data_IF_668673552975
#
_entry.id   IF_668673552975
#
_cell.length_a   1.000
_cell.length_b   1.000
_cell.length_c   1.000
_cell.angle_alpha   90.00
_cell.angle_beta   90.00
_cell.angle_gamma   90.00
#
_symmetry.space_group_name_H-M   'P 1'
#
loop_
_entity.id
_entity.type
_entity.pdbx_description
1 polymer ?
#
# COMPACT_ATOMS: atom_id res chain seq x y z
N UNK A 1 -0.65 17.68 -21.38
CA UNK A 1 0.70 18.08 -20.56
C UNK A 1 0.34 18.69 -19.40
N UNK A 2 0.53 18.55 -18.21
CA UNK A 2 0.79 18.96 -17.07
C UNK A 2 -1.13 19.99 -16.97
N UNK A 3 -1.92 19.16 -17.30
CA UNK A 3 -3.54 19.69 -17.06
C UNK A 3 -4.38 19.26 -16.12
N UNK A 4 -5.45 19.52 -15.44
CA UNK A 4 -5.94 18.69 -14.64
C UNK A 4 -7.63 19.31 -14.78
N UNK A 5 -8.30 17.64 -14.74
CA UNK A 5 -9.71 18.14 -14.94
C UNK A 5 -10.39 18.00 -16.29
N UNK A 6 -9.64 17.74 -16.69
CA UNK A 6 -10.14 17.89 -18.54
C UNK A 6 -10.62 15.85 -18.55
N UNK A 7 -11.95 15.86 -19.40
CA UNK A 7 -12.50 14.52 -19.92
C UNK A 7 -12.32 14.24 -21.11
N UNK A 8 -12.17 13.53 -22.33
CA UNK A 8 -11.93 13.60 -23.47
C UNK A 8 -11.00 14.69 -24.53
N UNK A 9 -10.06 15.08 -24.17
CA UNK A 9 -9.52 16.02 -24.40
C UNK A 9 -7.83 15.56 -24.80
N UNK A 10 -7.63 15.97 -26.24
CA UNK A 10 -6.50 15.57 -26.24
C UNK A 10 -5.76 17.59 -26.99
N UNK A 11 -4.72 16.97 -27.03
CA UNK A 11 -3.39 18.44 -27.73
C UNK A 11 -3.93 19.88 -26.28
N UNK A 12 -3.88 19.23 -24.61
CA UNK A 12 -4.24 20.42 -23.90
C UNK A 12 -2.80 20.66 -23.27
N UNK A 13 -2.33 21.86 -22.93
CA UNK A 13 -1.21 22.37 -22.26
C UNK A 13 -1.54 23.22 -21.25
N UNK A 14 -1.52 22.58 -19.58
CA UNK A 14 -1.92 23.67 -18.40
C UNK A 14 -3.35 23.95 -18.42
N UNK A 15 -4.98 23.25 -19.25
CA UNK A 15 -5.23 23.07 -19.25
C UNK A 15 -6.05 23.98 -20.36
N UNK A 16 -5.09 24.75 -21.46
CA UNK A 16 -5.40 25.14 -22.67
C UNK A 16 -5.55 24.54 -23.71
N UNK A 17 -6.42 24.38 -24.95
CA UNK A 17 -6.26 23.79 -25.86
C UNK A 17 -5.14 24.70 -27.01
N UNK A 18 -4.19 23.23 -27.67
CA UNK A 18 -3.61 23.73 -28.40
C UNK A 18 -2.99 23.23 -30.01
N UNK A 19 -2.80 23.23 -31.24
CA UNK A 19 -2.29 22.44 -32.01
C UNK A 19 -1.54 21.38 -31.63
N UNK A 20 -2.29 20.06 -32.59
CA UNK A 20 -1.10 18.96 -32.50
C UNK A 20 0.63 19.29 -32.76
N UNK A 21 0.61 19.92 -33.66
CA UNK A 21 2.25 20.99 -34.33
C UNK A 21 2.50 21.42 -32.48
N UNK A 22 2.04 22.34 -32.52
CA UNK A 22 2.23 22.80 -31.13
C UNK A 22 2.48 22.07 -29.81
N UNK A 23 1.89 21.05 -29.83
CA UNK A 23 1.95 19.85 -28.26
C UNK A 23 2.93 19.30 -28.50
N UNK A 24 3.29 18.70 -29.70
CA UNK A 24 4.57 17.71 -30.18
C UNK A 24 6.07 19.02 -29.72
N UNK A 25 5.76 20.16 -30.66
CA UNK A 25 6.69 20.80 -30.40
C UNK A 25 7.40 21.47 -28.86
N UNK A 26 6.23 21.38 -28.32
CA UNK A 26 6.16 21.90 -26.45
C UNK A 26 6.73 20.78 -25.64
N UNK A 27 6.37 19.52 -26.37
CA UNK A 27 6.84 18.43 -25.55
C UNK A 27 8.18 18.29 -25.80
N UNK A 28 8.68 18.29 -27.20
CA UNK A 28 10.41 18.38 -27.47
C UNK A 28 10.88 19.92 -26.29
N UNK A 29 10.32 20.57 -26.37
CA UNK A 29 10.92 21.83 -25.25
C UNK A 29 11.02 21.33 -24.07
N UNK A 30 9.96 20.38 -23.45
CA UNK A 30 10.67 20.09 -22.11
C UNK A 30 11.76 19.24 -21.58
N UNK A 31 12.54 18.96 -22.90
CA UNK A 31 13.90 18.09 -22.55
C UNK A 31 14.31 16.96 -21.77
N UNK A 32 12.99 16.01 -21.33
CA UNK A 32 12.37 14.97 -20.28
C UNK A 32 14.42 13.79 -20.33
N UNK A 33 14.72 14.09 -21.35
CA UNK A 33 16.54 13.46 -21.22
C UNK A 33 17.77 14.21 -19.73
N UNK A 34 17.23 15.09 -19.22
CA UNK A 34 17.91 16.51 -18.10
C UNK A 34 16.89 15.85 -17.00
N UNK A 35 18.25 16.14 -16.05
CA UNK A 35 17.75 15.72 -14.48
C UNK A 35 17.05 16.67 -13.96
N UNK A 36 17.58 17.98 -14.44
CA UNK A 36 17.57 19.52 -13.88
C UNK A 36 15.75 19.64 -14.73
N UNK A 37 15.56 19.15 -16.00
CA UNK A 37 14.58 19.56 -16.49
C UNK A 37 12.99 18.74 -16.38
N UNK A 38 13.90 17.39 -15.54
CA UNK A 38 11.86 16.59 -15.35
C UNK A 38 12.00 17.30 -13.67
N UNK A 39 13.30 17.66 -13.38
CA UNK A 39 12.76 18.43 -11.81
C UNK A 39 11.99 19.93 -12.06
N UNK A 40 12.51 20.43 -12.57
CA UNK A 40 11.77 21.65 -13.41
C UNK A 40 10.16 21.20 -13.91
N UNK A 41 9.84 20.30 -14.51
CA UNK A 41 8.47 20.27 -14.96
C UNK A 41 7.95 19.84 -13.99
N UNK A 42 8.19 19.14 -13.00
CA UNK A 42 8.17 18.28 -11.57
C UNK A 42 7.55 19.38 -10.43
N UNK A 43 8.02 20.33 -10.61
CA UNK A 43 7.96 21.84 -10.08
C UNK A 43 6.52 22.34 -10.43
N UNK A 44 6.28 22.49 -12.02
CA UNK A 44 5.63 23.31 -12.77
C UNK A 44 4.19 22.29 -12.27
N UNK A 45 4.57 20.82 -12.28
CA UNK A 45 3.12 19.70 -11.62
C UNK A 45 2.34 20.12 -10.25
N UNK A 46 3.80 19.83 -9.46
CA UNK A 46 3.64 20.25 -8.36
C UNK A 46 2.64 21.44 -8.19
N UNK A 47 2.96 22.77 -8.60
CA UNK A 47 2.08 23.97 -8.30
C UNK A 47 0.89 23.87 -9.29
N UNK A 48 0.84 23.52 -10.52
CA UNK A 48 -0.13 23.33 -10.99
C UNK A 48 -1.55 22.50 -10.64
N UNK A 49 -1.22 21.26 -9.94
CA UNK A 49 -2.07 20.47 -9.17
C UNK A 49 -2.77 21.19 -8.13
N UNK A 50 -2.27 22.55 -7.57
CA UNK A 50 -2.18 22.78 -6.63
C UNK A 50 -3.51 23.77 -7.01
N UNK A 51 -3.19 24.63 -8.01
CA UNK A 51 -3.64 25.58 -8.06
C UNK A 51 -5.17 25.78 -9.14
N UNK A 52 -4.89 24.63 -9.88
CA UNK A 52 -6.11 24.29 -11.29
C UNK A 52 -6.48 22.89 -11.20
N UNK A 53 -6.35 22.11 -9.63
CA UNK A 53 -7.20 20.89 -8.97
C UNK A 53 -7.61 20.77 -8.46
N UNK A 54 -9.08 20.19 -8.93
CA UNK A 54 -10.15 20.48 -8.05
C UNK A 54 -10.28 18.86 -7.76
N UNK A 55 -10.44 18.69 -6.77
CA UNK A 55 -10.41 16.89 -5.99
C UNK A 55 -11.43 16.62 -5.46
N UNK A 56 -11.56 15.06 -5.57
CA UNK A 56 -13.34 14.61 -4.92
C UNK A 56 -13.04 14.22 -3.91
N UNK A 57 -13.88 14.51 -2.72
CA UNK A 57 -13.78 13.91 -1.13
C UNK A 57 -13.22 12.57 -1.20
N UNK A 58 -14.51 11.57 -2.15
CA UNK A 58 -14.00 10.06 -1.62
C UNK A 58 -14.46 9.81 -3.57
N UNK A 59 -13.53 8.66 -4.01
CA UNK A 59 -13.50 7.73 -4.88
C UNK A 59 -14.60 6.66 -4.63
N UNK A 60 -15.69 7.11 -4.34
CA UNK A 60 -16.85 5.35 -3.65
C UNK A 60 -17.87 5.68 -4.80
N UNK A 61 -18.13 4.49 -6.16
CA UNK A 61 -18.54 4.02 -6.42
C UNK A 61 -19.43 2.70 -6.85
N UNK A 62 -21.13 3.05 -6.43
CA UNK A 62 -21.42 2.20 -6.13
C UNK A 62 -21.75 1.62 -4.79
N UNK A 63 -21.85 2.36 -3.56
CA UNK A 63 -21.57 2.01 -2.82
C UNK A 63 -22.12 2.00 -1.83
N UNK A 64 -23.01 1.28 -0.40
CA UNK A 64 -24.36 1.42 0.05
C UNK A 64 -23.56 1.38 1.47
N UNK A 65 -24.04 1.94 2.25
CA UNK A 65 -23.63 2.09 4.21
C UNK A 65 -21.92 2.24 4.15
N UNK A 66 -21.41 2.48 3.31
CA UNK A 66 -20.03 2.33 3.48
C UNK A 66 -18.95 3.29 3.33
N UNK A 67 -18.13 3.38 4.77
CA UNK A 67 -17.18 4.27 4.55
C UNK A 67 -15.61 3.78 4.49
N UNK A 68 -14.82 4.67 4.23
CA UNK A 68 -13.61 4.89 3.56
C UNK A 68 -13.57 5.37 2.24
N UNK A 69 -12.67 5.11 1.91
CA UNK A 69 -12.20 5.99 0.21
C UNK A 69 -11.49 4.78 -1.22
N UNK A 70 -11.88 5.18 -2.10
CA UNK A 70 -11.37 3.73 -3.53
C UNK A 70 -12.31 3.03 -3.61
N UNK A 71 -13.43 3.17 -2.73
CA UNK A 71 -14.43 1.72 -2.74
C UNK A 71 -15.37 1.37 -3.80
N UNK A 72 -15.50 0.42 -4.69
CA UNK A 72 -15.96 -0.08 -5.65
C UNK A 72 -16.97 -1.07 -5.57
N UNK A 73 -18.51 -1.04 -5.62
CA UNK A 73 -19.28 -2.31 -5.97
C UNK A 73 -19.27 -2.95 -4.20
N UNK A 74 -19.38 -1.59 -3.14
CA UNK A 74 -19.01 -2.33 -1.78
C UNK A 74 -20.39 -1.69 -0.66
N UNK A 75 -20.43 -2.66 0.08
CA UNK A 75 -22.08 -2.34 1.00
C UNK A 75 -21.98 -2.71 2.53
N UNK A 76 -22.07 -2.36 3.56
CA UNK A 76 -22.02 -2.17 4.63
C UNK A 76 -20.05 -2.13 5.48
N UNK A 77 -19.46 -1.84 4.22
CA UNK A 77 -18.07 -2.01 4.61
C UNK A 77 -17.55 -0.52 5.29
N UNK A 78 -16.90 -0.78 6.29
CA UNK A 78 -16.48 0.37 6.97
C UNK A 78 -15.21 0.62 7.59
N UNK A 79 -14.94 1.36 7.12
CA UNK A 79 -12.96 2.02 7.14
C UNK A 79 -12.49 1.10 6.29
N UNK A 80 -12.61 0.82 5.20
CA UNK A 80 -12.01 0.08 3.78
C UNK A 80 -11.14 1.02 2.95
N UNK A 81 -10.46 0.41 2.60
CA UNK A 81 -9.26 1.62 1.19
C UNK A 81 -8.65 0.72 0.51
N UNK A 82 -9.14 1.37 -0.95
CA UNK A 82 -9.07 0.72 -1.76
C UNK A 82 -9.72 -1.06 -2.08
N UNK A 83 -10.65 -0.72 -2.00
CA UNK A 83 -12.00 -2.35 -1.56
C UNK A 83 -12.50 -2.22 -2.93
N UNK A 84 -12.96 -3.32 -3.66
CA UNK A 84 -14.14 -3.86 -4.29
C UNK A 84 -14.62 -4.49 -4.57
N UNK A 85 -15.99 -4.66 -4.69
CA UNK A 85 -16.69 -6.04 -4.47
C UNK A 85 -16.84 -6.33 -3.23
N UNK A 86 -17.12 -5.77 -2.07
CA UNK A 86 -17.10 -6.23 -0.59
C UNK A 86 -18.24 -5.70 0.15
N UNK A 87 -18.99 -6.93 0.85
CA UNK A 87 -19.91 -6.67 2.07
C UNK A 87 -19.66 -6.98 3.05
N UNK A 88 -20.61 -6.49 3.94
CA UNK A 88 -20.58 -6.42 5.51
C UNK A 88 -18.94 -6.48 6.00
N UNK A 89 -17.65 -6.04 5.97
CA UNK A 89 -17.11 -6.09 6.07
C UNK A 89 -16.14 -4.45 6.94
N UNK A 90 -15.32 -4.84 7.33
CA UNK A 90 -14.44 -3.66 7.76
C UNK A 90 -12.57 -4.15 7.86
N UNK A 91 -11.98 -2.70 7.76
CA UNK A 91 -10.52 -2.52 8.29
C UNK A 91 -9.75 -3.11 7.16
N UNK A 92 -10.86 -3.08 5.78
CA UNK A 92 -10.19 -3.37 4.57
C UNK A 92 -8.80 -1.96 4.09
N UNK A 93 -7.66 -3.05 3.23
CA UNK A 93 -6.47 -2.28 2.96
C UNK A 93 -5.73 -2.48 1.79
N UNK A 94 -6.35 -1.94 0.89
CA UNK A 94 -6.03 -3.26 -1.19
C UNK A 94 -6.44 -4.12 -1.11
N UNK A 95 -7.87 -4.64 -1.38
CA UNK A 95 -8.95 -5.43 -1.73
C UNK A 95 -9.86 -5.35 -2.89
N UNK A 96 -9.79 -6.70 -2.95
CA UNK A 96 -10.48 -7.13 -4.26
C UNK A 96 -12.16 -7.82 -4.04
N UNK A 97 -11.97 -8.36 -3.34
CA UNK A 97 -13.60 -9.27 -2.67
C UNK A 97 -13.22 -9.71 -1.38
N UNK A 98 -14.41 -9.31 -0.58
CA UNK A 98 -14.26 -9.85 0.55
C UNK A 98 -16.13 -9.54 1.11
N UNK A 99 -16.55 -11.05 1.95
CA UNK A 99 -17.67 -10.98 2.19
C UNK A 99 -18.01 -12.33 3.42
N UNK A 100 -17.74 -11.92 5.15
CA UNK A 100 -17.95 -10.64 5.57
C UNK A 100 -17.20 -10.87 6.47
N UNK A 101 -16.53 -10.10 6.90
CA UNK A 101 -15.77 -9.45 7.78
C UNK A 101 -15.80 -8.28 8.93
N UNK A 102 -15.18 -8.28 10.03
CA UNK A 102 -13.86 -9.29 10.56
C UNK A 102 -13.08 -9.39 9.52
N UNK A 103 -11.69 -8.72 9.69
CA UNK A 103 -10.35 -8.46 8.91
C UNK A 103 -10.62 -8.39 7.50
N UNK A 104 -9.47 -8.57 6.88
CA UNK A 104 -8.47 -9.47 5.90
C UNK A 104 -8.17 -9.20 4.59
N UNK A 105 -6.78 -8.93 5.37
CA UNK A 105 -5.98 -8.60 3.79
C UNK A 105 -4.73 -9.20 3.81
N UNK A 106 -3.91 -10.13 2.70
CA UNK A 106 -4.97 -9.55 1.45
C UNK A 106 -5.48 -10.69 0.67
N UNK A 107 -6.65 -10.63 0.16
CA UNK A 107 -8.03 -11.43 -0.43
C UNK A 107 -8.03 -10.98 -1.93
N UNK A 108 -8.25 -12.49 -2.58
CA UNK A 108 -8.60 -12.42 -4.42
C UNK A 108 -9.28 -13.66 -4.70
N UNK A 109 -9.75 -14.20 -3.74
CA UNK A 109 -11.53 -14.94 -3.50
C UNK A 109 -11.00 -16.24 -2.05
N UNK A 110 -12.69 -16.18 -1.79
CA UNK A 110 -13.88 -15.47 -2.20
C UNK A 110 -14.77 -15.57 -0.47
N UNK A 111 -14.17 -15.21 0.71
CA UNK A 111 -14.46 -15.61 1.66
C UNK A 111 -15.74 -14.94 2.20
N UNK A 112 -16.11 -16.23 3.11
CA UNK A 112 -17.59 -15.98 3.78
C UNK A 112 -17.96 -17.09 5.09
N UNK A 113 -16.92 -16.81 6.17
CA UNK A 113 -16.82 -15.73 6.60
C UNK A 113 -15.32 -15.72 7.64
N UNK A 114 -14.57 -14.75 8.04
CA UNK A 114 -13.10 -14.43 8.80
C UNK A 114 -12.58 -14.01 10.08
N UNK A 115 -11.80 -14.49 10.70
CA UNK A 115 -11.10 -13.44 11.79
C UNK A 115 -9.52 -13.71 11.92
N UNK A 116 -9.27 -12.57 12.34
CA UNK A 116 -8.32 -12.41 12.16
C UNK A 116 -7.05 -12.08 11.04
N UNK A 117 -7.20 -12.60 9.99
CA UNK A 117 -6.16 -13.62 9.04
C UNK A 117 -5.47 -12.60 8.37
N UNK A 118 -4.17 -12.96 7.87
CA UNK A 118 -3.56 -11.84 6.92
C UNK A 118 -3.14 -12.31 5.12
N UNK A 119 -3.47 -14.05 4.85
CA UNK A 119 -3.78 -13.90 3.60
C UNK A 119 -4.76 -15.01 3.28
N UNK A 120 -5.20 -15.02 2.24
CA UNK A 120 -6.49 -15.70 1.72
C UNK A 120 -6.54 -16.96 1.60
N UNK A 121 -7.43 -17.60 0.50
CA UNK A 121 -7.74 -18.68 0.50
C UNK A 121 -8.93 -19.24 -1.04
N UNK A 122 -9.81 -20.01 -0.70
CA UNK A 122 -11.06 -19.70 -0.86
C UNK A 122 -11.69 -20.44 0.72
N UNK A 123 -12.41 -19.83 1.54
CA UNK A 123 -13.46 -19.96 2.33
C UNK A 123 -14.44 -19.94 3.57
N UNK A 124 -15.01 -20.86 4.40
CA UNK A 124 -16.44 -20.55 4.96
C UNK A 124 -16.00 -21.99 6.56
N UNK A 125 -15.53 -21.52 7.43
CA UNK A 125 -14.83 -20.28 7.94
C UNK A 125 -13.50 -20.30 8.55
N UNK A 126 -13.09 -19.29 8.89
CA UNK A 126 -11.75 -19.17 9.21
C UNK A 126 -11.45 -18.77 11.08
N UNK A 127 -10.38 -18.93 11.62
CA UNK A 127 -10.06 -18.36 12.64
C UNK A 127 -8.30 -18.00 13.11
N UNK A 128 -8.21 -16.81 13.73
CA UNK A 128 -7.31 -16.16 13.89
C UNK A 128 -5.61 -16.94 13.24
N UNK A 129 -5.31 -16.84 12.41
CA UNK A 129 -4.62 -17.37 11.42
C UNK A 129 -3.70 -16.55 10.25
N UNK A 130 -2.72 -17.51 10.07
CA UNK A 130 -1.86 -16.50 8.54
C UNK A 130 -1.25 -17.59 7.49
N UNK A 131 -1.76 -17.51 6.45
CA UNK A 131 -1.13 -18.29 5.25
C UNK A 131 -1.58 -19.86 5.10
N UNK A 132 -2.40 -20.23 6.26
CA UNK A 132 -2.80 -21.51 5.89
C UNK A 132 -3.77 -21.50 4.58
N UNK A 133 -3.93 -22.02 3.25
CA UNK A 133 -4.82 -22.12 2.19
C UNK A 133 -5.87 -23.77 2.42
N UNK A 134 -6.83 -23.52 1.76
CA UNK A 134 -7.79 -24.78 1.12
C UNK A 134 -8.35 -25.16 2.69
N UNK A 135 -8.31 -24.69 3.76
CA UNK A 135 -9.00 -25.29 4.80
C UNK A 135 -10.00 -25.12 5.40
N UNK A 136 -10.51 -25.67 6.23
CA UNK A 136 -11.96 -25.37 7.35
C UNK A 136 -11.46 -25.87 8.72
N UNK A 137 -12.08 -25.35 9.47
CA UNK A 137 -12.57 -25.37 11.22
C UNK A 137 -11.26 -25.57 11.79
N UNK A 138 -10.29 -24.50 11.18
CA UNK A 138 -8.99 -24.27 11.78
C UNK A 138 -8.72 -22.85 12.14
N UNK A 139 -7.78 -23.68 13.50
CA UNK A 139 -7.88 -22.67 14.51
C UNK A 139 -6.16 -22.17 14.86
N UNK A 140 -5.77 -21.13 14.82
CA UNK A 140 -4.33 -20.83 15.27
C UNK A 140 -3.89 -21.19 14.30
N UNK A 141 -3.45 -21.51 12.81
CA UNK A 141 -2.91 -22.58 12.22
C UNK A 141 -2.48 -21.12 11.02
N UNK A 142 -0.85 -21.67 10.72
CA UNK A 142 0.15 -21.37 9.92
C UNK A 142 0.13 -22.57 8.94
N UNK A 143 1.36 -22.02 7.36
CA UNK A 143 1.57 -22.96 6.72
C UNK A 143 0.52 -24.29 6.19
N UNK A 144 -0.11 -24.62 6.59
CA UNK A 144 -1.44 -25.69 6.36
C UNK A 144 -2.14 -25.55 5.44
N UNK A 145 -2.53 -26.79 4.57
CA UNK A 145 -2.95 -26.48 3.23
C UNK A 145 -4.04 -28.16 3.54
N UNK A 146 -5.16 -27.77 2.41
CA UNK A 146 -6.04 -29.06 2.14
C UNK A 146 -6.39 -29.81 2.98
N UNK A 147 -7.09 -28.82 4.13
CA UNK A 147 -6.73 -29.68 6.00
C UNK A 147 -8.53 -29.56 6.30
N UNK A 148 -8.70 -30.34 7.57
CA UNK A 148 -9.75 -29.58 8.15
C UNK A 148 -9.34 -29.97 9.53
N UNK A 149 -10.63 -29.70 10.68
CA UNK A 149 -10.52 -29.63 12.00
C UNK A 149 -9.37 -29.52 12.46
N UNK A 150 -8.48 -28.53 12.11
CA UNK A 150 -6.96 -28.32 13.01
C UNK A 150 -7.13 -27.42 14.60
N UNK A 151 -5.83 -27.35 14.99
CA UNK A 151 -5.72 -26.65 16.15
C UNK A 151 -4.04 -26.11 16.39
N UNK A 152 -3.65 -25.10 16.45
CA UNK A 152 -2.69 -24.82 16.38
C UNK A 152 -0.79 -25.20 15.30
N UNK A 153 -1.91 -25.67 14.51
CA UNK A 153 -0.92 -26.56 13.34
C UNK A 153 -0.44 -25.60 12.22
N UNK A 154 1.16 -25.77 12.35
CA UNK A 154 2.02 -24.84 11.42
C UNK A 154 2.90 -25.59 10.55
N UNK A 155 2.49 -26.29 9.67
CA UNK A 155 2.89 -26.93 7.98
C UNK A 155 2.05 -28.49 8.09
N UNK A 156 0.53 -28.36 8.40
CA UNK A 156 -0.29 -29.93 7.73
C UNK A 156 -0.73 -30.05 6.37
N UNK A 157 -0.09 -30.91 5.66
CA UNK A 157 -1.57 -30.95 4.21
C UNK A 157 -2.12 -32.45 4.35
N UNK A 158 -3.09 -32.09 3.84
CA UNK A 158 -4.21 -33.31 3.65
C UNK A 158 -4.40 -33.90 5.42
N UNK A 159 -4.50 -32.97 6.54
CA UNK A 159 -4.63 -34.15 7.69
C UNK A 159 -6.22 -33.24 7.94
N UNK A 160 -6.32 -34.49 9.07
CA UNK A 160 -7.71 -33.60 9.89
C UNK A 160 -7.73 -34.70 11.21
N UNK A 161 -8.19 -33.77 12.35
CA UNK A 161 -7.99 -33.72 13.50
C UNK A 161 -6.93 -33.84 14.64
N UNK A 162 -6.24 -33.01 14.02
CA UNK A 162 -4.93 -32.13 14.41
C UNK A 162 -4.55 -31.00 15.49
N UNK A 163 -3.50 -31.49 16.24
CA UNK A 163 -3.51 -30.55 17.96
C UNK A 163 -1.99 -30.28 17.73
N UNK A 164 -1.26 -29.04 17.31
CA UNK A 164 0.28 -29.08 17.16
C UNK A 164 0.90 -30.16 16.21
N UNK A 165 0.32 -30.21 14.97
CA UNK A 165 0.82 -30.99 14.23
C UNK A 165 1.08 -32.72 14.58
N UNK A 166 -0.02 -32.97 15.63
CA UNK A 166 -0.41 -34.51 15.69
C UNK A 166 -1.59 -34.64 15.51
N UNK A 167 -1.42 -35.96 14.56
CA UNK A 167 -3.17 -36.36 14.23
C UNK A 167 -3.96 -37.11 15.63
N UNK A 168 -4.99 -36.91 15.79
CA UNK A 168 -6.04 -37.68 16.90
C UNK A 168 -6.87 -38.38 16.36
N UNK A 169 -7.62 -39.37 17.32
CA UNK A 169 -8.80 -39.96 16.66
C UNK A 169 -9.98 -38.48 16.73
N UNK A 170 -11.28 -38.86 15.98
CA UNK A 170 -12.07 -37.94 16.25
C UNK A 170 -12.36 -37.72 17.17
N UNK A 171 -12.99 -38.82 18.12
CA UNK A 171 -13.24 -38.60 19.58
C UNK A 171 -12.48 -37.74 20.75
N UNK A 172 -11.22 -38.58 20.58
CA UNK A 172 -9.94 -37.65 21.58
C UNK A 172 -9.90 -36.03 21.21
N UNK A 173 -10.01 -35.89 20.01
CA UNK A 173 -10.21 -34.21 19.28
C UNK A 173 -11.21 -33.77 19.74
N UNK A 174 -12.57 -33.93 19.26
CA UNK A 174 -14.17 -33.35 19.93
C UNK A 174 -13.60 -33.54 21.53
N UNK A 175 -13.12 -34.17 22.54
CA UNK A 175 -12.93 -33.97 23.89
C UNK A 175 -11.92 -33.01 24.01
N UNK A 176 -10.43 -32.88 23.63
CA UNK A 176 -9.62 -32.23 23.89
C UNK A 176 -9.78 -30.54 23.87
N UNK A 177 -10.57 -30.58 21.98
CA UNK A 177 -10.49 -29.06 21.53
C UNK A 177 -11.04 -28.22 23.04
N UNK A 178 -12.28 -28.40 22.71
CA UNK A 178 -13.35 -27.69 23.73
C UNK A 178 -12.28 -27.33 24.98
N UNK A 179 -11.23 -28.22 25.87
CA UNK A 179 -10.75 -27.89 27.09
C UNK A 179 -9.73 -26.91 26.62
N UNK A 180 -8.77 -26.95 25.78
CA UNK A 180 -7.88 -25.92 24.98
C UNK A 180 -8.77 -24.71 25.32
N UNK A 181 -9.93 -24.38 24.14
CA UNK A 181 -10.85 -23.26 24.08
C UNK A 181 -10.62 -22.81 25.30
N UNK A 182 -11.55 -24.00 26.48
CA UNK A 182 -11.84 -22.82 27.67
C UNK A 182 -10.88 -22.30 28.45
N UNK A 183 -9.46 -23.46 28.41
CA UNK A 183 -8.33 -22.75 28.75
C UNK A 183 -8.20 -21.22 28.34
N UNK A 184 -7.88 -21.37 27.00
CA UNK A 184 -7.85 -19.90 26.53
C UNK A 184 -8.39 -18.95 26.40
N UNK A 185 -9.84 -19.28 26.95
CA UNK A 185 -10.92 -18.41 27.57
C UNK A 185 -10.27 -17.53 28.77
N UNK A 186 -10.20 -18.55 29.53
CA UNK A 186 -9.27 -18.38 30.75
C UNK A 186 -8.06 -17.40 30.80
N UNK A 187 -7.06 -17.41 29.78
CA UNK A 187 -5.99 -16.62 29.78
C UNK A 187 -6.52 -15.44 29.20
N UNK A 188 -7.56 -15.20 28.46
CA UNK A 188 -7.88 -13.93 26.92
C UNK A 188 -6.83 -14.52 25.81
N UNK A 189 -6.71 -15.36 25.72
CA UNK A 189 -5.85 -15.77 24.08
C UNK A 189 -6.96 -16.35 23.42
N UNK A 190 -7.81 -16.61 23.44
CA UNK A 190 -9.25 -16.63 22.82
C UNK A 190 -10.03 -16.11 22.09
N UNK A 191 -9.53 -15.42 21.04
CA UNK A 191 -10.35 -14.23 20.53
C UNK A 191 -9.55 -13.50 19.68
N UNK A 192 -8.25 -13.18 20.33
CA UNK A 192 -6.90 -12.56 19.65
C UNK A 192 -6.32 -13.19 18.74
N UNK A 193 -5.78 -11.92 17.54
CA UNK A 193 -4.91 -12.51 17.02
C UNK A 193 -2.98 -12.73 17.56
N UNK A 194 -2.53 -13.62 16.69
CA UNK A 194 -1.01 -14.02 17.41
C UNK A 194 -0.41 -12.26 18.07
N UNK A 195 0.14 -12.67 18.87
CA UNK A 195 0.61 -11.92 19.86
C UNK A 195 2.03 -10.92 19.02
N UNK A 196 2.35 -9.96 18.64
CA UNK A 196 3.18 -9.28 18.27
C UNK A 196 4.70 -9.43 17.88
N UNK A 197 4.74 -10.11 19.73
CA UNK A 197 6.16 -10.66 19.81
C UNK A 197 6.44 -12.12 19.25
N UNK A 198 5.68 -12.65 18.16
CA UNK A 198 5.65 -13.66 17.51
C UNK A 198 6.13 -13.07 16.00
N UNK A 199 6.11 -11.66 15.71
CA UNK A 199 6.08 -11.42 14.32
C UNK A 199 7.28 -11.79 14.13
N UNK A 200 7.86 -12.01 13.07
CA UNK A 200 9.09 -12.25 12.19
C UNK A 200 9.72 -11.24 12.05
N UNK A 201 9.21 -9.79 11.70
CA UNK A 201 9.58 -8.92 11.21
C UNK A 201 9.36 -7.70 12.51
N UNK A 202 10.16 -6.64 12.37
CA UNK A 202 9.92 -5.38 12.72
C UNK A 202 9.01 -4.40 12.44
N UNK A 203 8.63 -3.53 13.04
CA UNK A 203 7.17 -2.72 12.39
C UNK A 203 8.02 -2.39 11.23
N UNK A 204 9.33 -1.53 11.45
CA UNK A 204 9.62 -0.80 10.32
C UNK A 204 10.13 -1.36 9.10
N UNK A 205 10.16 -2.78 9.10
CA UNK A 205 10.09 -3.62 7.88
C UNK A 205 9.08 -4.21 7.22
N UNK A 206 7.70 -3.83 7.75
CA UNK A 206 6.81 -4.11 7.14
C UNK A 206 6.03 -2.85 6.20
N UNK A 207 4.81 -3.41 5.72
CA UNK A 207 4.25 -2.29 5.14
C UNK A 207 3.57 -1.61 5.90
N UNK A 208 3.29 -2.08 7.56
CA UNK A 208 1.95 -0.98 8.17
C UNK A 208 3.07 0.22 8.55
N UNK A 209 4.51 0.17 8.38
CA UNK A 209 5.43 1.22 8.94
C UNK A 209 4.88 2.42 7.23
N UNK A 210 4.83 2.17 6.18
CA UNK A 210 4.08 2.63 5.23
C UNK A 210 3.18 3.26 5.41
N UNK A 211 1.96 2.06 5.79
CA UNK A 211 0.69 2.93 6.09
C UNK A 211 0.03 3.54 7.20
N UNK A 212 0.74 3.43 8.19
CA UNK A 212 0.75 3.69 9.75
C UNK A 212 1.87 4.04 9.89
N UNK A 213 2.70 5.08 9.59
CA UNK A 213 4.09 5.35 10.16
C UNK A 213 3.90 5.57 11.40
N UNK A 214 5.08 5.22 12.23
CA UNK A 214 5.45 5.32 13.54
C UNK A 214 6.98 5.94 13.68
N UNK A 215 6.71 6.44 14.74
CA UNK A 215 8.33 6.49 15.96
C UNK A 215 9.38 5.26 16.35
N UNK A 216 10.31 5.31 16.91
CA UNK A 216 10.79 4.23 17.39
C UNK A 216 10.33 4.11 18.81
N UNK A 217 10.22 5.10 19.43
CA UNK A 217 9.32 5.70 20.57
C UNK A 217 7.94 4.97 20.65
N UNK A 218 7.17 5.54 19.43
CA UNK A 218 5.76 5.14 19.71
C UNK A 218 5.58 2.98 19.33
N UNK A 219 6.60 2.43 18.63
CA UNK A 219 7.08 1.04 18.40
C UNK A 219 6.79 0.81 19.37
N UNK A 220 8.19 1.25 20.44
CA UNK A 220 8.50 0.77 21.63
C UNK A 220 7.39 0.67 22.37
N UNK A 221 6.48 2.05 22.74
CA UNK A 221 5.35 1.82 23.94
C UNK A 221 4.27 0.68 23.37
N UNK A 222 4.13 0.58 22.14
CA UNK A 222 3.23 -0.78 21.78
C UNK A 222 3.70 -2.23 22.31
N UNK A 223 4.53 -2.19 22.52
CA UNK A 223 6.06 -3.40 22.64
C UNK A 223 5.53 -4.34 21.33
N UNK A 224 6.09 -3.11 19.91
CA UNK A 224 6.54 -3.76 19.05
C UNK A 224 7.92 -4.12 18.26
N UNK A 225 8.52 -4.25 17.71
CA UNK A 225 10.01 -4.21 17.95
C UNK A 225 10.34 -3.39 16.33
N UNK A 226 11.15 -3.03 16.59
CA UNK A 226 12.30 -2.09 16.09
C UNK A 226 13.50 -2.71 15.75
N UNK A 227 14.07 -2.67 14.15
CA UNK A 227 15.07 -3.23 13.51
C UNK A 227 15.69 -1.96 13.24
N UNK A 228 17.43 -1.62 13.73
CA UNK A 228 18.26 -0.53 13.11
C UNK A 228 18.70 -1.26 11.89
N UNK A 229 18.42 -0.84 10.60
CA UNK A 229 19.01 -0.95 9.34
C UNK A 229 20.36 -1.01 8.89
N UNK A 230 21.42 -1.48 9.00
CA UNK A 230 22.77 -1.50 8.74
C UNK A 230 22.62 -1.45 7.14
N UNK A 231 23.63 -0.63 6.69
CA UNK A 231 23.50 -0.60 5.13
C UNK A 231 24.35 -1.13 4.14
N UNK A 232 24.09 -2.51 4.07
CA UNK A 232 25.11 -3.06 3.28
C UNK A 232 25.17 -2.38 1.51
N UNK A 233 25.89 -2.01 1.03
CA UNK A 233 26.31 -1.89 0.14
C UNK A 233 27.22 -2.23 -0.82
N UNK A 234 27.85 -3.47 -0.28
CA UNK A 234 28.83 -4.41 -0.62
C UNK A 234 30.25 -3.53 -1.12
N UNK A 235 31.31 -4.40 -1.57
CA UNK A 235 32.13 -3.30 -2.28
C UNK A 235 32.32 -2.61 -3.37
N UNK A 236 32.82 -1.09 -2.97
CA UNK A 236 32.62 0.03 -4.27
C UNK A 236 33.89 0.19 -4.80
N UNK A 237 34.01 1.05 -5.62
CA UNK A 237 35.11 1.61 -6.10
C UNK A 237 35.61 3.07 -5.19
N UNK A 238 34.24 4.13 -5.66
CA UNK A 238 34.38 5.05 -5.08
C UNK A 238 32.89 5.00 -4.36
N UNK A 239 32.53 6.17 -3.60
CA UNK A 239 31.31 7.09 -2.98
C UNK A 239 31.01 8.09 -3.80
N UNK A 240 29.98 8.97 -4.17
CA UNK A 240 29.74 9.90 -5.07
C UNK A 240 28.34 10.60 -4.30
N UNK A 241 28.73 12.03 -4.32
CA UNK A 241 27.60 12.64 -4.02
C UNK A 241 26.32 12.31 -5.00
N UNK A 242 24.77 12.35 -4.98
CA UNK A 242 24.17 12.21 -6.02
C UNK A 242 23.89 13.66 -6.92
N UNK A 243 24.41 15.03 -6.52
CA UNK A 243 24.37 16.01 -7.04
C UNK A 243 25.71 15.85 -8.06
N UNK A 244 26.80 15.38 -8.47
CA UNK A 244 28.04 15.27 -8.82
C UNK A 244 27.60 14.55 -9.87
N UNK A 245 26.60 14.13 -10.26
CA UNK A 245 26.11 12.88 -11.57
C UNK A 245 25.65 14.24 -12.47
N UNK A 246 26.26 12.91 -13.54
CA UNK A 246 26.01 13.87 -14.63
C UNK A 246 24.48 14.40 -15.27
N UNK A 247 23.96 15.65 -15.60
CA UNK A 247 22.54 15.51 -16.00
C UNK A 247 21.75 14.74 -17.06
N UNK A 248 22.69 14.01 -18.33
CA UNK A 248 22.17 13.68 -18.83
C UNK A 248 22.63 11.87 -19.02
N UNK A 249 21.86 11.26 -19.31
CA UNK A 249 22.40 9.78 -19.56
C UNK A 249 23.66 9.44 -20.53
N UNK A 250 23.59 9.86 -21.30
CA UNK A 250 24.67 10.00 -21.91
C UNK A 250 25.89 10.44 -21.73
N UNK A 251 25.87 11.01 -20.71
CA UNK A 251 27.68 11.46 -20.03
C UNK A 251 27.61 10.43 -18.72
N UNK A 252 26.27 9.46 -18.11
CA UNK A 252 26.85 8.99 -17.27
C UNK A 252 28.07 7.65 -17.64
N UNK A 253 29.41 7.15 -17.15
CA UNK A 253 29.78 6.26 -17.82
C UNK A 253 29.80 4.78 -17.12
N UNK A 254 30.27 3.56 -17.68
CA UNK A 254 29.77 2.47 -16.98
C UNK A 254 30.18 1.78 -15.99
N UNK A 255 31.38 2.43 -15.33
CA UNK A 255 31.99 2.82 -14.12
C UNK A 255 30.69 2.82 -12.91
N UNK A 256 29.99 3.56 -13.14
CA UNK A 256 28.61 3.72 -12.31
C UNK A 256 28.62 2.59 -11.48
N UNK A 257 28.46 1.36 -12.05
CA UNK A 257 27.70 0.08 -10.93
C UNK A 257 28.99 -0.02 -10.43
N UNK A 258 30.09 0.27 -10.38
CA UNK A 258 31.07 0.05 -9.22
C UNK A 258 31.39 0.74 -8.39
N UNK A 259 29.82 1.78 -8.15
CA UNK A 259 30.12 2.95 -7.32
C UNK A 259 28.81 3.35 -6.25
N UNK A 260 29.28 3.56 -5.20
CA UNK A 260 27.96 3.83 -4.04
C UNK A 260 27.48 5.67 -4.74
N UNK A 261 26.32 5.72 -4.78
CA UNK A 261 25.48 7.14 -5.30
C UNK A 261 25.02 7.19 -3.79
N UNK A 262 25.37 8.56 -2.78
CA UNK A 262 24.83 9.45 -1.76
C UNK A 262 23.35 9.71 -2.38
N UNK A 263 22.14 9.36 -1.30
CA UNK A 263 20.88 9.66 -1.72
C UNK A 263 20.84 11.36 -1.60
N UNK A 264 20.78 12.29 -2.41
CA UNK A 264 19.82 13.64 -1.90
C UNK A 264 19.20 14.04 -1.09
N UNK A 265 18.29 12.96 -0.54
CA UNK A 265 17.31 13.20 0.27
C UNK A 265 17.54 12.11 2.00
N UNK A 266 17.72 11.17 1.83
CA UNK A 266 17.82 10.43 2.87
C UNK A 266 19.62 10.39 3.53
N UNK A 267 20.01 10.71 2.63
CA UNK A 267 21.68 10.46 2.75
C UNK A 267 22.24 9.26 2.66
N UNK A 268 21.17 8.33 2.39
CA UNK A 268 21.88 6.79 2.58
C UNK A 268 22.55 6.48 1.23
N UNK A 269 23.70 5.70 1.08
CA UNK A 269 24.61 5.08 0.08
C UNK A 269 23.21 3.96 -1.26
N UNK A 270 23.58 4.40 -1.93
CA UNK A 270 22.99 2.95 -2.87
C UNK A 270 23.70 2.87 -4.10
N UNK A 271 23.13 1.88 -5.22
CA UNK A 271 23.95 1.37 -6.40
C UNK A 271 22.73 1.59 -7.82
N UNK A 272 23.78 1.13 -8.97
CA UNK A 272 22.88 0.96 -9.95
C UNK A 272 23.08 -0.25 -10.17
N UNK A 273 22.25 -0.92 -10.87
CA UNK A 273 22.58 -2.60 -11.52
C UNK A 273 22.60 -2.41 -12.79
N UNK A 274 23.20 -3.27 -13.36
CA UNK A 274 23.19 -2.70 -14.59
C UNK A 274 22.09 -3.21 -15.70
N UNK A 275 21.11 -4.06 -15.63
CA UNK A 275 19.79 -3.60 -15.74
C UNK A 275 19.20 -2.62 -15.70
N UNK A 276 19.24 -1.95 -14.65
CA UNK A 276 18.74 -0.78 -14.60
C UNK A 276 19.64 0.42 -15.30
N UNK A 277 20.72 0.55 -15.32
CA UNK A 277 21.85 1.57 -16.56
C UNK A 277 21.21 1.27 -17.87
N UNK A 278 21.06 0.05 -18.26
CA UNK A 278 20.33 -0.31 -19.61
C UNK A 278 19.12 0.41 -19.77
N UNK A 279 17.94 0.25 -18.74
CA UNK A 279 17.26 0.49 -19.27
C UNK A 279 16.45 2.11 -18.99
N UNK A 280 17.61 2.57 -18.36
CA UNK A 280 17.78 4.11 -18.48
C UNK A 280 18.40 4.69 -19.55
N UNK A 281 19.44 3.95 -20.09
CA UNK A 281 19.96 4.43 -21.67
C UNK A 281 19.11 4.19 -22.64
N UNK A 282 18.09 3.36 -22.68
CA UNK A 282 16.98 2.77 -23.73
C UNK A 282 16.04 3.51 -23.37
N UNK A 283 15.38 4.23 -22.32
CA UNK A 283 14.63 4.86 -22.21
C UNK A 283 15.25 6.07 -22.53
N UNK A 284 16.45 6.62 -22.49
CA UNK A 284 16.80 8.14 -22.48
C UNK A 284 16.48 8.80 -21.47
N UNK A 285 16.51 8.63 -19.92
CA UNK A 285 16.18 9.48 -19.02
C UNK A 285 17.26 9.06 -17.77
N UNK A 286 17.85 10.23 -17.46
CA UNK A 286 18.82 10.16 -16.43
C UNK A 286 18.84 9.27 -15.19
N UNK A 287 19.85 8.95 -14.63
CA UNK A 287 20.18 8.07 -13.17
C UNK A 287 19.04 8.77 -12.23
N UNK A 288 18.62 8.06 -11.32
CA UNK A 288 17.77 8.88 -10.03
C UNK A 288 18.96 9.24 -8.92
N UNK A 289 18.77 10.25 -8.81
CA UNK A 289 19.37 10.97 -7.50
C UNK A 289 18.82 10.97 -6.42
N UNK A 290 18.04 10.13 -6.31
CA UNK A 290 17.19 9.14 -4.95
C UNK A 290 16.83 7.87 -4.93
N UNK A 291 17.70 7.29 -3.74
CA UNK A 291 17.74 5.42 -3.81
C UNK A 291 16.28 4.81 -3.89
N UNK A 292 16.32 3.95 -4.25
CA UNK A 292 14.99 3.12 -4.62
C UNK A 292 14.10 3.39 -3.13
N UNK A 293 14.46 3.73 -2.56
CA UNK A 293 13.19 3.15 -1.10
C UNK A 293 13.32 4.67 -1.24
N UNK A 294 13.81 5.76 -1.28
CA UNK A 294 13.37 6.95 -0.96
C UNK A 294 12.58 7.19 -2.27
N UNK A 295 12.78 6.43 -3.57
CA UNK A 295 11.66 6.86 -4.84
C UNK A 295 10.67 6.30 -4.40
N UNK A 296 10.68 5.07 -3.67
CA UNK A 296 9.02 4.57 -3.03
C UNK A 296 8.59 5.55 -1.92
N UNK A 297 9.52 6.23 -1.50
CA UNK A 297 8.37 6.99 -0.31
C UNK A 297 8.12 8.06 -0.78
N UNK A 298 8.65 8.64 -2.11
CA UNK A 298 8.07 9.89 -2.12
C UNK A 298 6.80 9.71 -3.10
N UNK A 299 6.71 8.63 -4.00
CA UNK A 299 6.02 8.10 -4.76
C UNK A 299 4.50 7.99 -3.51
N UNK A 300 4.68 7.34 -2.56
CA UNK A 300 3.64 7.18 -1.81
C UNK A 300 3.14 7.93 -1.13
N UNK A 301 4.24 9.39 -0.87
CA UNK A 301 3.62 10.14 -0.43
C UNK A 301 3.07 11.06 -1.32
N UNK A 302 2.76 11.25 -2.32
CA UNK A 302 1.75 11.52 -3.62
C UNK A 302 0.30 10.73 -3.36
N UNK A 303 -0.03 9.76 -2.72
CA UNK A 303 -1.21 9.55 -2.42
C UNK A 303 -1.76 9.85 -1.18
N UNK A 304 -3.18 9.95 -1.03
CA UNK A 304 -3.72 10.31 0.16
C UNK A 304 -3.56 9.28 1.28
N UNK A 305 -3.30 9.61 2.18
CA UNK A 305 -3.24 8.58 3.54
C UNK A 305 -4.49 7.76 3.50
N UNK A 306 -4.75 6.87 4.58
CA UNK A 306 -5.62 5.62 4.77
C UNK A 306 -6.26 6.15 6.27
N UNK A 307 -6.98 7.65 5.84
CA UNK A 307 -7.60 8.26 6.90
C UNK A 307 -8.98 8.63 6.48
N UNK A 308 -9.72 8.79 7.49
CA UNK A 308 -11.24 9.80 7.00
C UNK A 308 -11.34 11.22 8.05
N UNK A 309 -11.27 12.28 7.53
CA UNK A 309 -11.38 13.60 8.14
C UNK A 309 -12.54 14.38 7.73
N UNK A 310 -13.24 15.32 8.94
CA UNK A 310 -14.07 16.06 8.49
C UNK A 310 -13.38 17.21 8.14
N UNK A 311 -13.68 17.53 6.53
CA UNK A 311 -13.86 18.76 5.86
C UNK A 311 -14.82 19.91 5.64
N UNK A 312 -14.61 21.09 5.17
CA UNK A 312 -15.38 22.07 3.99
C UNK A 312 -15.80 21.56 2.56
N UNK A 313 -16.46 21.07 1.83
CA UNK A 313 -16.67 21.08 0.70
C UNK A 313 -16.27 22.59 0.66
N UNK A 314 -14.80 22.42 -0.76
CA UNK A 314 -14.46 24.02 -1.31
C UNK A 314 -15.39 24.81 -1.72
N UNK A 315 -16.58 24.08 -2.37
CA UNK A 315 -17.56 25.17 -3.31
C UNK A 315 -18.84 25.50 -2.87
N UNK A 316 -19.47 24.61 -2.11
CA UNK A 316 -20.95 24.64 -1.27
C UNK A 316 -20.47 24.67 0.81
N UNK A 317 -19.57 24.87 1.20
CA UNK A 317 -19.27 24.76 2.85
C UNK A 317 -19.47 24.00 3.04
N UNK A 318 -20.15 22.94 3.03
CA UNK A 318 -20.87 21.53 3.36
C UNK A 318 -20.00 20.68 4.20
N UNK A 319 -20.12 20.08 5.03
CA UNK A 319 -19.76 19.23 5.84
C UNK A 319 -19.45 17.94 5.17
N UNK A 320 -18.09 17.56 4.86
CA UNK A 320 -18.00 16.02 4.27
C UNK A 320 -16.92 15.46 5.10
N UNK A 321 -17.02 13.97 5.15
CA UNK A 321 -15.93 12.78 5.06
C UNK A 321 -14.51 13.31 3.54
N UNK A 322 -13.63 13.27 4.42
CA UNK A 322 -12.47 12.98 3.07
C UNK A 322 -11.38 12.33 3.28
N UNK A 323 -10.53 11.58 2.37
CA UNK A 323 -9.13 10.99 2.45
C UNK A 323 -7.89 12.07 2.27
N UNK A 324 -8.50 13.36 1.74
CA UNK A 324 -7.53 14.52 2.46
C UNK A 324 -7.04 15.20 3.56
N UNK A 325 -5.78 15.00 4.20
CA UNK A 325 -5.86 15.43 5.56
C UNK A 325 -6.21 16.96 5.94
N UNK A 326 -6.41 17.30 6.95
CA UNK A 326 -6.51 18.79 7.27
C UNK A 326 -4.90 19.91 7.09
N UNK A 327 -4.21 19.32 6.99
CA UNK A 327 -2.70 20.01 6.24
C UNK A 327 -2.62 20.04 5.12
N UNK A 328 -3.37 18.87 4.01
CA UNK A 328 -3.96 18.84 2.77
C UNK A 328 -3.78 20.32 1.68
N UNK A 329 -3.15 21.06 1.35
CA UNK A 329 -3.70 22.24 0.62
C UNK A 329 -4.53 22.10 -0.51
N UNK A 330 -4.69 20.59 -0.99
CA UNK A 330 -5.48 20.72 -2.28
C UNK A 330 -7.13 21.19 -1.85
N UNK A 331 -7.66 21.31 -2.53
CA UNK A 331 -9.17 22.00 -3.26
C UNK A 331 -9.83 20.76 -3.35
N UNK A 332 -10.76 20.44 -2.10
CA UNK A 332 -11.30 19.32 -1.70
C UNK A 332 -12.89 19.81 -2.37
N UNK A 333 -13.71 19.10 -3.36
CA UNK A 333 -14.96 19.18 -3.36
C UNK A 333 -16.06 18.30 -2.69
N UNK A 334 -17.32 18.19 -2.25
CA UNK A 334 -17.70 17.16 -1.87
C UNK A 334 -18.42 16.40 -3.15
N UNK A 335 -18.70 14.91 -3.56
CA UNK A 335 -19.41 14.15 -4.50
C UNK A 335 -19.85 15.52 -5.65
N UNK A 336 -21.50 15.60 -5.09
CA UNK A 336 -22.18 16.55 -5.61
C UNK A 336 -21.31 17.98 -6.69
N UNK A 337 -20.87 18.47 -5.94
CA UNK A 337 -19.64 19.67 -6.63
C UNK A 337 -18.93 20.08 -7.64
N UNK A 338 -18.05 18.30 -6.92
CA UNK A 338 -17.06 17.54 -8.29
C UNK A 338 -17.82 17.16 -9.70
N UNK A 339 -18.55 16.63 -9.47
CA UNK A 339 -19.72 15.75 -10.59
C UNK A 339 -19.93 17.26 -11.33
N UNK A 340 -20.32 18.22 -10.85
CA UNK A 340 -21.24 19.45 -11.46
C UNK A 340 -19.74 20.52 -12.01
N UNK A 341 -18.46 20.15 -11.54
CA UNK A 341 -17.28 20.81 -12.17
C UNK A 341 -16.50 20.72 -13.22
N UNK A 342 -16.50 18.93 -12.82
CA UNK A 342 -15.42 18.20 -13.86
C UNK A 342 -16.28 17.27 -14.86
N UNK A 343 -17.91 17.37 -14.53
CA UNK A 343 -18.68 16.59 -15.68
C UNK A 343 -19.82 17.10 -16.57
#
# INVERSE_FOLDING_TARGET
MLCANLRDKQYYILNEPHSKEEYEKKLEELKLNSFESILHVFDIWKKMRLEKGIYRDMVNINCENSTGNNLKDCKNCFNCYNATNCEDCAYLYDVLDAKDSQDLNYSLYKPEVAYELISTLNMRFCAFSMATHYCSKSFYCDLSDNSHDLFGCIGINHGKYCILNKQYSQSEYEELVPRIIEHMKSTREWGEFFPVNLSPSAYNETVAQEYMPLTKEEVASRGFNWREMEEDIGEVERTIPAEQLPDTIEEIPDDILNWAIVCEESKKPFRIVKQELALYRQLKIPVPRRSPLQRHKDRNALRNPRGLWERKCGKCGKDMHTSYGPEKPETVYCEECYLAEVY
#
